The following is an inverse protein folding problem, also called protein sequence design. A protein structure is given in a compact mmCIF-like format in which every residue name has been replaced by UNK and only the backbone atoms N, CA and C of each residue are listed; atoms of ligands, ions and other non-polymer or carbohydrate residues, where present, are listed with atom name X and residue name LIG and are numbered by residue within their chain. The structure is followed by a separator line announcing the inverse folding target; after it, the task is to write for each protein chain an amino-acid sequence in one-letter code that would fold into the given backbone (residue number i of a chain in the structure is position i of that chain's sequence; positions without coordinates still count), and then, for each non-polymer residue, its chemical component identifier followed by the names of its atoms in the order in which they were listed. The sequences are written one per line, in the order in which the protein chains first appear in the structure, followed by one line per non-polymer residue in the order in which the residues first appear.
data_IF_747079422883
#
_entry.id   IF_747079422883
#
_cell.length_a   1.000
_cell.length_b   1.000
_cell.length_c   1.000
_cell.angle_alpha   90.00
_cell.angle_beta   90.00
_cell.angle_gamma   90.00
#
_symmetry.space_group_name_H-M   'P 1'
#
loop_
_entity.id
_entity.type
_entity.pdbx_description
1 polymer ?
#
# COMPACT_ATOMS: atom_id res chain seq x y z
N UNK A 1 -31.57 1.32 2.20
CA UNK A 1 -31.07 0.45 1.38
C UNK A 1 -29.89 -0.32 1.93
N UNK A 2 -29.92 -1.61 1.85
CA UNK A 2 -28.58 -2.38 2.35
C UNK A 2 -27.82 -2.53 1.04
N UNK A 3 -26.51 -2.21 1.53
CA UNK A 3 -24.95 -2.44 0.19
C UNK A 3 -25.11 -2.71 -0.03
N UNK A 4 -25.69 -4.30 -1.09
CA UNK A 4 -25.33 -5.20 -1.55
C UNK A 4 -23.75 -5.18 -2.01
N UNK A 5 -23.33 -6.15 -0.89
CA UNK A 5 -22.04 -6.56 -0.96
C UNK A 5 -21.36 -7.01 -2.75
N UNK A 6 -20.13 -6.66 -2.89
CA UNK A 6 -19.84 -7.14 -4.45
C UNK A 6 -18.97 -8.74 -4.48
N UNK A 7 -19.60 -9.78 -4.31
CA UNK A 7 -18.72 -10.83 -3.84
C UNK A 7 -17.70 -10.80 -4.83
N UNK A 8 -17.17 -10.39 -6.29
CA UNK A 8 -15.93 -10.60 -6.34
C UNK A 8 -15.05 -10.06 -6.36
N UNK A 9 -15.48 -8.71 -6.12
CA UNK A 9 -13.99 -7.59 -5.56
C UNK A 9 -13.74 -8.31 -4.49
N UNK A 10 -14.89 -9.15 -3.23
CA UNK A 10 -13.76 -9.29 -1.97
C UNK A 10 -13.23 -10.44 -2.33
N UNK A 11 -13.71 -11.55 -3.59
CA UNK A 11 -12.72 -12.77 -3.60
C UNK A 11 -11.46 -12.08 -4.19
N UNK A 12 -11.38 -11.03 -5.32
CA UNK A 12 -10.02 -10.89 -5.70
C UNK A 12 -9.42 -10.13 -4.70
N UNK A 13 -10.10 -9.08 -3.47
CA UNK A 13 -9.06 -8.81 -2.70
C UNK A 13 -8.30 -9.60 -1.40
N UNK A 14 -9.35 -11.11 -1.56
CA UNK A 14 -9.08 -12.21 -0.50
C UNK A 14 -7.64 -13.27 -0.91
N UNK A 15 -8.01 -12.99 -2.94
CA UNK A 15 -6.65 -13.69 -3.28
C UNK A 15 -5.30 -13.01 -3.57
N UNK A 16 -5.35 -11.76 -3.48
CA UNK A 16 -4.42 -10.82 -3.36
C UNK A 16 -3.80 -11.02 -2.45
N UNK A 17 -4.39 -10.91 -1.27
CA UNK A 17 -4.06 -10.93 0.23
C UNK A 17 -3.34 -11.99 0.34
N UNK A 18 -3.92 -12.99 0.15
CA UNK A 18 -2.96 -14.62 -0.02
C UNK A 18 -2.08 -14.50 -0.31
N UNK A 19 -2.03 -14.15 -1.88
CA UNK A 19 -0.76 -14.05 -2.70
C UNK A 19 0.17 -13.04 -2.44
N UNK A 20 0.13 -12.34 -1.75
CA UNK A 20 1.17 -11.42 -0.45
C UNK A 20 1.89 -12.78 0.11
N UNK A 21 0.86 -13.20 1.18
CA UNK A 21 1.40 -13.79 1.89
C UNK A 21 2.43 -15.28 1.83
N UNK A 22 1.48 -15.75 1.04
CA UNK A 22 2.70 -16.81 -0.08
C UNK A 22 3.65 -16.45 -0.78
N UNK A 23 3.83 -15.16 -1.35
CA UNK A 23 4.85 -14.79 -1.92
C UNK A 23 5.75 -14.47 -0.99
N UNK A 24 5.54 -13.71 0.42
CA UNK A 24 6.81 -12.89 1.83
C UNK A 24 6.81 -14.68 2.16
N UNK A 25 6.16 -15.55 2.14
CA UNK A 25 6.45 -17.15 2.86
C UNK A 25 6.90 -18.13 1.71
N UNK A 26 7.38 -17.95 1.09
CA UNK A 26 8.01 -18.91 0.30
C UNK A 26 9.07 -19.18 0.30
N UNK A 27 10.09 -18.28 1.15
CA UNK A 27 11.24 -19.22 1.35
C UNK A 27 10.86 -19.84 2.87
N UNK A 28 9.84 -20.23 3.41
CA UNK A 28 9.78 -20.99 4.71
C UNK A 28 9.24 -22.62 4.05
N UNK A 29 8.97 -22.34 2.69
CA UNK A 29 8.56 -23.80 2.27
C UNK A 29 9.68 -24.28 1.61
N UNK A 30 11.00 -24.61 2.36
CA UNK A 30 11.85 -25.75 1.88
C UNK A 30 11.32 -27.08 0.66
N UNK A 31 11.48 -27.11 -0.76
CA UNK A 31 11.26 -28.89 -1.57
C UNK A 31 10.13 -28.39 -2.20
N UNK A 32 9.73 -27.27 -2.62
CA UNK A 32 8.55 -26.92 -3.52
C UNK A 32 9.36 -26.24 -4.60
N UNK A 33 9.39 -27.29 -5.70
CA UNK A 33 10.25 -27.08 -6.66
C UNK A 33 9.35 -26.18 -7.67
N UNK A 34 8.35 -25.90 -7.58
CA UNK A 34 7.74 -24.74 -8.19
C UNK A 34 8.06 -23.16 -7.81
N UNK A 35 8.41 -22.32 -8.85
CA UNK A 35 8.67 -21.16 -8.14
C UNK A 35 7.26 -20.29 -7.44
N UNK A 36 6.86 -20.45 -7.15
CA UNK A 36 5.98 -20.25 -5.80
C UNK A 36 5.93 -18.09 -6.37
N UNK A 37 7.15 -17.86 -5.39
CA UNK A 37 7.09 -16.46 -4.94
C UNK A 37 6.99 -15.74 -5.98
N UNK A 38 8.15 -16.08 -7.16
CA UNK A 38 8.12 -15.16 -8.61
C UNK A 38 7.32 -15.35 -9.06
N UNK A 39 6.51 -16.40 -9.52
CA UNK A 39 5.05 -16.46 -9.61
C UNK A 39 4.07 -15.70 -9.26
N UNK A 40 3.73 -15.53 -8.07
CA UNK A 40 2.84 -14.87 -7.43
C UNK A 40 3.43 -12.92 -7.68
N UNK A 41 4.58 -13.10 -7.67
CA UNK A 41 4.86 -11.63 -8.10
C UNK A 41 4.91 -10.89 -8.89
N UNK A 42 3.95 -11.68 -9.99
CA UNK A 42 3.85 -11.13 -11.08
C UNK A 42 2.31 -11.00 -11.45
N UNK A 43 1.28 -10.80 -10.31
CA UNK A 43 0.01 -10.49 -10.77
C UNK A 43 -0.53 -9.63 -9.24
N UNK A 44 -0.07 -9.83 -8.01
CA UNK A 44 -0.34 -9.78 -7.00
C UNK A 44 -0.39 -8.17 -6.21
N UNK A 45 0.11 -7.37 -6.84
CA UNK A 45 0.30 -6.11 -6.88
C UNK A 45 -1.12 -5.43 -7.64
N UNK A 46 -1.13 -6.18 -8.92
CA UNK A 46 -2.17 -5.63 -10.25
C UNK A 46 -3.41 -5.66 -9.43
N UNK A 47 -3.85 -6.76 -8.85
CA UNK A 47 -5.29 -7.23 -8.83
C UNK A 47 -5.79 -5.68 -7.36
N UNK A 48 -4.43 -5.41 -6.39
CA UNK A 48 -5.83 -4.28 -5.93
C UNK A 48 -5.83 -2.95 -7.46
N UNK A 49 -4.67 -2.70 -8.03
CA UNK A 49 -5.36 -1.39 -8.96
C UNK A 49 -6.53 -2.02 -9.56
N UNK A 50 -6.24 -3.06 -10.40
CA UNK A 50 -7.52 -3.77 -10.70
C UNK A 50 -8.83 -3.27 -10.47
N UNK A 51 -9.20 -3.91 -8.71
CA UNK A 51 -9.87 -3.96 -7.95
C UNK A 51 -10.26 -2.66 -7.19
N UNK A 52 -9.22 -1.29 -7.19
CA UNK A 52 -9.56 -0.11 -7.13
C UNK A 52 -10.77 0.69 -8.49
N UNK A 53 -9.68 0.41 -9.31
CA UNK A 53 -10.31 0.96 -10.87
C UNK A 53 -11.96 0.27 -10.99
N UNK A 54 -12.55 -1.33 -10.60
CA UNK A 54 -13.83 -1.59 -11.02
C UNK A 54 -14.88 -1.10 -9.69
N UNK A 55 -13.50 -0.76 -8.65
CA UNK A 55 -14.78 -0.07 -7.31
C UNK A 55 -15.01 1.42 -7.23
N UNK A 56 -14.30 1.91 -8.53
CA UNK A 56 -14.37 3.31 -8.66
C UNK A 56 -15.50 4.03 -9.12
N UNK A 57 -15.85 4.81 -8.24
CA UNK A 57 -17.14 5.39 -8.61
C UNK A 57 -16.57 7.43 -8.68
N UNK A 58 -17.08 7.72 -9.91
CA UNK A 58 -17.57 8.81 -10.30
C UNK A 58 -17.81 9.88 -9.53
N UNK A 59 -17.59 10.98 -8.67
CA UNK A 59 -18.67 11.80 -8.28
C UNK A 59 -18.34 13.11 -8.45
N UNK A 60 -19.57 14.07 -9.14
CA UNK A 60 -19.96 14.88 -9.68
C UNK A 60 -20.13 15.96 -8.67
N UNK A 61 -20.41 15.45 -7.34
CA UNK A 61 -20.77 16.25 -6.38
C UNK A 61 -19.72 17.32 -5.61
N UNK A 62 -18.72 16.84 -5.87
CA UNK A 62 -16.92 17.14 -5.31
C UNK A 62 -15.79 16.82 -6.79
N UNK A 63 -14.89 18.44 -6.63
CA UNK A 63 -13.80 18.28 -7.74
C UNK A 63 -12.97 16.84 -7.25
N UNK A 64 -12.45 16.46 -8.42
CA UNK A 64 -11.12 14.99 -8.37
C UNK A 64 -10.21 15.40 -7.04
N UNK A 65 -9.58 16.73 -6.78
CA UNK A 65 -8.95 16.69 -5.60
C UNK A 65 -8.94 16.80 -4.53
N UNK A 66 -10.88 16.98 -4.14
CA UNK A 66 -11.25 16.96 -3.10
C UNK A 66 -11.16 15.31 -2.76
N UNK A 67 -11.80 14.71 -4.40
CA UNK A 67 -12.04 13.02 -3.72
C UNK A 67 -10.44 12.35 -3.67
N UNK A 68 -9.55 12.99 -3.86
CA UNK A 68 -8.09 12.13 -3.56
C UNK A 68 -8.02 13.10 -2.06
N UNK A 69 -8.00 14.13 -2.04
CA UNK A 69 -7.60 14.45 -0.55
C UNK A 69 -9.01 13.57 0.82
N UNK A 70 -9.98 13.01 0.34
CA UNK A 70 -10.44 12.31 1.43
C UNK A 70 -10.17 11.09 1.51
N UNK A 71 -9.68 10.44 -0.04
CA UNK A 71 -8.76 9.08 0.88
C UNK A 71 -7.85 9.03 0.95
N UNK A 72 -6.79 10.36 0.79
CA UNK A 72 -5.93 10.46 1.60
C UNK A 72 -5.41 10.91 3.05
N UNK A 73 -6.66 11.66 3.52
CA UNK A 73 -7.05 11.39 5.16
C UNK A 73 -7.55 10.23 5.24
N UNK A 74 -8.03 9.49 4.60
CA UNK A 74 -8.26 7.92 5.24
C UNK A 74 -6.84 6.94 5.59
N UNK A 75 -5.85 7.13 4.38
CA UNK A 75 -4.77 6.17 4.50
C UNK A 75 -3.61 7.25 5.00
N UNK A 76 -2.96 8.16 4.65
CA UNK A 76 -1.80 8.82 5.37
C UNK A 76 -2.09 8.65 7.29
N UNK A 77 -3.32 8.56 8.08
CA UNK A 77 -2.57 8.72 9.02
C UNK A 77 -2.48 7.31 9.58
N UNK A 78 -3.14 5.93 8.97
CA UNK A 78 -2.84 4.89 9.83
C UNK A 78 -1.44 4.65 9.19
N UNK A 79 -1.36 4.73 8.21
CA UNK A 79 0.37 4.76 7.40
C UNK A 79 1.11 5.14 8.15
N UNK A 80 0.92 6.65 8.72
CA UNK A 80 2.16 7.50 9.40
C UNK A 80 2.20 6.78 10.79
N UNK A 81 1.26 6.31 11.28
CA UNK A 81 0.68 5.87 12.61
C UNK A 81 1.72 4.85 12.90
N UNK A 82 1.81 3.37 11.59
CA UNK A 82 2.56 2.43 11.84
C UNK A 82 3.66 2.68 11.68
N UNK A 83 3.59 3.49 10.93
CA UNK A 83 5.38 4.03 10.44
C UNK A 83 6.33 4.41 11.57
N UNK A 84 5.68 5.36 12.32
CA UNK A 84 6.38 5.92 13.75
C UNK A 84 6.51 4.88 15.01
N UNK A 85 5.54 3.63 15.30
CA UNK A 85 5.38 2.95 16.06
C UNK A 85 6.68 1.75 15.70
N UNK A 86 7.06 1.71 14.43
CA UNK A 86 8.27 0.41 13.84
C UNK A 86 8.98 1.38 13.96
N UNK A 87 9.38 2.69 13.51
CA UNK A 87 10.26 3.38 13.88
C UNK A 87 10.77 3.28 15.01
N UNK A 88 10.04 3.93 16.52
CA UNK A 88 10.18 3.98 17.48
C UNK A 88 11.29 2.95 17.96
N UNK A 89 10.17 1.62 17.34
CA UNK A 89 10.23 0.07 17.95
C UNK A 89 12.11 -0.34 17.56
N UNK A 90 12.21 -0.13 16.45
CA UNK A 90 13.63 0.03 15.56
C UNK A 90 14.78 -1.35 16.84
N UNK A 91 15.09 -0.28 17.39
CA UNK A 91 16.54 -0.37 17.98
C UNK A 91 15.93 -1.46 19.48
N UNK A 92 14.54 -1.63 19.78
CA UNK A 92 14.23 -2.51 20.62
C UNK A 92 14.12 -3.54 19.86
N UNK A 93 13.96 -4.15 18.58
CA UNK A 93 13.52 -5.32 17.68
C UNK A 93 15.19 -5.74 17.54
N UNK A 94 16.03 -4.60 17.11
CA UNK A 94 17.66 -4.94 17.24
C UNK A 94 17.63 -6.25 18.14
N UNK A 95 18.04 -5.14 19.76
CA UNK A 95 17.81 -5.80 21.01
C UNK A 95 17.73 -7.16 21.44
N UNK A 96 16.54 -7.32 20.63
CA UNK A 96 16.08 -8.85 20.80
C UNK A 96 15.97 -9.96 19.75
N UNK A 97 17.44 -9.39 18.37
CA UNK A 97 17.08 -10.15 17.69
C UNK A 97 16.02 -10.47 16.52
N UNK A 98 15.04 -9.61 16.59
CA UNK A 98 13.85 -9.71 15.50
C UNK A 98 14.59 -9.17 13.88
N UNK A 99 15.15 -8.30 14.18
CA UNK A 99 16.17 -7.45 13.10
C UNK A 99 17.43 -8.62 13.07
N UNK A 100 18.07 -8.38 11.54
CA UNK A 100 18.94 -8.69 11.24
C UNK A 100 20.35 -8.18 12.15
N UNK A 101 21.36 -8.75 12.87
CA UNK A 101 22.48 -8.34 13.47
C UNK A 101 23.25 -6.80 12.45
N UNK A 102 23.11 -7.08 11.46
CA UNK A 102 23.82 -5.86 10.15
C UNK A 102 22.85 -4.88 9.98
N UNK A 103 22.11 -4.69 10.80
CA UNK A 103 20.96 -3.14 10.53
C UNK A 103 21.56 -3.05 10.95
N UNK A 104 21.57 -1.43 10.62
CA UNK A 104 21.85 0.29 11.41
C UNK A 104 21.04 0.30 12.44
N UNK A 105 21.49 0.90 13.69
CA UNK A 105 20.85 1.29 14.72
C UNK A 105 20.86 2.77 14.38
N UNK A 106 19.52 2.94 14.90
CA UNK A 106 19.07 4.59 14.45
C UNK A 106 19.40 5.27 15.50
N UNK A 107 20.04 6.67 15.59
CA UNK A 107 19.86 8.09 16.43
C UNK A 107 19.23 8.50 16.53
N UNK A 108 19.12 9.81 16.99
CA UNK A 108 17.49 10.48 17.52
C UNK A 108 17.40 11.14 16.27
N UNK A 109 18.76 11.93 15.24
CA UNK A 109 18.41 12.43 13.85
C UNK A 109 17.69 11.76 12.85
N UNK A 110 18.43 10.45 12.88
CA UNK A 110 17.79 8.92 11.83
C UNK A 110 16.06 8.80 12.34
N UNK A 111 16.18 8.69 13.80
CA UNK A 111 14.54 9.01 14.01
C UNK A 111 13.16 10.28 13.76
N UNK A 112 13.81 11.27 13.97
CA UNK A 112 13.53 12.29 13.82
C UNK A 112 13.16 12.39 11.93
N UNK A 113 14.55 12.15 11.07
CA UNK A 113 14.40 11.89 9.54
C UNK A 113 13.41 10.92 9.16
N UNK A 114 13.27 10.09 9.41
CA UNK A 114 12.32 8.67 9.04
C UNK A 114 10.99 9.17 9.62
N UNK A 115 10.50 9.65 10.78
CA UNK A 115 9.39 10.02 10.83
C UNK A 115 8.57 11.41 9.60
N UNK A 116 9.72 11.96 9.91
CA UNK A 116 9.85 13.53 8.40
C UNK A 116 9.21 12.60 6.69
N UNK A 117 9.62 11.88 6.84
CA UNK A 117 9.49 10.92 5.34
C UNK A 117 8.55 9.54 5.44
N UNK A 118 8.09 9.65 6.44
CA UNK A 118 6.83 8.40 6.80
C UNK A 118 5.64 9.59 6.69
N UNK A 119 5.99 11.17 6.76
CA UNK A 119 4.59 11.93 6.88
C UNK A 119 4.40 12.35 4.94
N UNK A 120 5.56 11.70 4.34
CA UNK A 120 5.30 12.24 3.11
C UNK A 120 5.29 10.87 2.13
N UNK A 121 4.70 10.06 2.72
CA UNK A 121 4.53 8.31 2.38
C UNK A 121 6.16 7.63 1.63
N UNK A 122 7.23 8.21 2.56
CA UNK A 122 8.47 7.73 2.16
C UNK A 122 9.03 7.24 3.19
N UNK A 123 8.72 5.79 3.63
CA UNK A 123 9.23 5.06 4.64
C UNK A 123 10.95 3.82 4.29
N UNK A 124 11.49 4.25 4.80
CA UNK A 124 12.41 2.87 4.43
C UNK A 124 12.82 1.71 6.27
N UNK A 125 11.99 2.15 6.97
CA UNK A 125 11.70 1.16 8.00
C UNK A 125 11.63 -0.52 7.65
N UNK A 126 12.75 -0.98 7.88
CA UNK A 126 12.94 -2.63 7.86
C UNK A 126 11.97 -3.55 7.49
N UNK A 127 10.92 -3.57 8.58
CA UNK A 127 9.86 -3.56 9.26
C UNK A 127 8.61 -3.61 8.56
N UNK A 128 8.90 -2.49 8.08
CA UNK A 128 7.68 -1.81 6.93
C UNK A 128 7.85 -2.05 5.48
N UNK A 129 8.90 -3.30 4.87
CA UNK A 129 9.57 -3.42 3.77
C UNK A 129 8.55 -2.66 2.93
N UNK A 130 7.37 -3.82 2.77
CA UNK A 130 5.51 -3.55 1.96
C UNK A 130 4.97 -2.23 2.03
N UNK A 131 5.56 -1.25 2.69
CA UNK A 131 4.69 -0.24 2.86
C UNK A 131 5.13 0.83 1.52
N UNK A 132 6.32 0.47 0.93
CA UNK A 132 6.44 1.14 -0.73
C UNK A 132 5.03 0.78 -1.04
N UNK A 133 4.42 -0.37 -1.23
CA UNK A 133 3.11 -0.42 -1.84
C UNK A 133 1.70 0.60 -1.79
N UNK A 134 1.78 0.76 -0.68
CA UNK A 134 0.95 1.37 -0.10
C UNK A 134 0.95 3.23 -0.86
N UNK A 135 2.23 3.86 -0.89
CA UNK A 135 2.55 4.79 -1.32
C UNK A 135 2.11 4.78 -3.10
N UNK A 136 2.76 3.73 -3.70
CA UNK A 136 2.54 3.93 -5.28
C UNK A 136 1.21 3.30 -5.52
N UNK A 137 0.29 2.65 -4.95
CA UNK A 137 -1.22 1.94 -5.12
C UNK A 137 -1.63 3.67 -5.01
N UNK A 138 -1.64 4.73 -3.59
CA UNK A 138 -2.38 5.72 -3.62
C UNK A 138 -1.86 6.70 -5.01
N UNK A 139 -0.80 6.61 -5.06
CA UNK A 139 -0.37 7.70 -6.25
C UNK A 139 -1.05 7.34 -7.39
N UNK A 140 -0.96 5.67 -7.71
CA UNK A 140 -1.38 5.13 -8.85
C UNK A 140 -2.91 4.89 -9.35
N UNK A 141 -4.25 5.30 -7.94
CA UNK A 141 -5.25 5.54 -8.34
C UNK A 141 -5.48 6.96 -7.87
N UNK A 142 -4.84 8.02 -7.92
CA UNK A 142 -4.82 9.19 -7.95
C UNK A 142 -4.64 9.51 -9.41
N UNK A 143 -3.52 9.47 -9.79
CA UNK A 143 -3.64 9.46 -11.09
C UNK A 143 -4.28 8.73 -11.90
N UNK A 144 -4.56 7.57 -11.65
CA UNK A 144 -6.14 7.46 -12.57
C UNK A 144 -7.31 8.07 -12.48
N UNK A 145 -7.41 8.78 -11.40
CA UNK A 145 -8.97 9.51 -11.06
C UNK A 145 -8.61 10.68 -11.59
N UNK A 146 -7.42 11.50 -12.10
CA UNK A 146 -6.95 12.83 -12.48
C UNK A 146 -7.33 12.46 -14.22
N UNK A 147 -6.95 11.64 -14.87
CA UNK A 147 -7.19 11.21 -15.93
C UNK A 147 -8.48 10.47 -16.28
N UNK A 148 -9.25 9.89 -15.52
CA UNK A 148 -11.00 9.65 -15.67
C UNK A 148 -11.53 11.13 -16.09
N UNK A 149 -11.55 11.90 -14.86
CA UNK A 149 -11.87 13.26 -15.07
C UNK A 149 -11.78 14.05 -16.31
N UNK A 150 -9.88 13.95 -16.43
CA UNK A 150 -9.57 14.76 -17.62
C UNK A 150 -10.05 14.01 -18.62
N UNK A 151 -10.70 13.10 -19.09
CA UNK A 151 -11.04 12.12 -20.63
C UNK A 151 -12.39 12.70 -20.65
N UNK A 152 -13.04 12.64 -19.38
CA UNK A 152 -14.23 13.17 -19.33
C UNK A 152 -14.82 14.51 -19.70
N UNK A 153 -14.21 15.47 -19.10
CA UNK A 153 -14.32 16.59 -19.89
C UNK A 153 -13.70 16.96 -20.90
N UNK A 154 -12.87 15.91 -21.58
CA UNK A 154 -12.68 16.24 -22.51
C UNK A 154 -13.83 15.77 -24.04
N UNK A 155 -14.30 14.62 -23.35
CA UNK A 155 -15.78 13.68 -24.34
C UNK A 155 -16.95 14.64 -23.82
N UNK A 156 -17.13 15.59 -23.24
CA UNK A 156 -18.37 16.18 -22.94
C UNK A 156 -17.58 17.47 -22.96
N UNK A 157 -17.32 18.59 -23.47
CA UNK A 157 -16.83 20.10 -23.11
C UNK A 157 -18.27 21.07 -23.04
N UNK A 158 -18.23 21.17 -22.04
CA UNK A 158 -19.56 22.41 -21.82
C UNK A 158 -19.16 23.87 -22.59
#
# INVERSE_FOLDING_TARGET
MEKQRDTLIDLLKGIGITSIVIGHSSWILPGCNFPIGPFVYTYHLMIFFFVAGMSFKPRNDITPYMQIGKRLGGVLPIYVKYSIVFILLHNFFLKIHILKSDTIVYGKLDIIKLIFEACIFGTSEAMLSAFWFVSMFFIGVSMFMLLYYHAEKMKYPI
#
